data_IF_642562170991
#
_entry.id   IF_642562170991
#
_cell.length_a   1.000
_cell.length_b   1.000
_cell.length_c   1.000
_cell.angle_alpha   90.00
_cell.angle_beta   90.00
_cell.angle_gamma   90.00
#
_symmetry.space_group_name_H-M   'P 1'
#
loop_
_entity.id
_entity.type
_entity.pdbx_description
1 polymer ?
#
# COMPACT_ATOMS: atom_id res chain seq x y z
N UNK A 1 66.55 -1.98 -25.22
CA UNK A 1 66.03 -1.98 -23.72
C UNK A 1 64.59 -2.09 -24.11
N UNK A 2 63.80 -3.03 -23.89
CA UNK A 2 62.50 -3.02 -24.39
C UNK A 2 61.51 -2.41 -23.01
N UNK A 3 60.86 -0.83 -22.88
CA UNK A 3 60.03 -0.35 -21.85
C UNK A 3 58.67 -0.96 -21.88
N UNK A 4 58.09 -2.06 -21.28
CA UNK A 4 56.90 -2.33 -20.73
C UNK A 4 56.23 -1.02 -20.28
N UNK A 5 55.41 -0.71 -21.15
CA UNK A 5 53.96 0.17 -20.26
C UNK A 5 53.29 -0.08 -19.51
N UNK A 6 52.78 -0.53 -18.48
CA UNK A 6 52.16 -0.84 -17.58
C UNK A 6 50.74 -0.10 -17.50
N UNK A 7 49.51 -0.05 -18.45
CA UNK A 7 48.18 0.64 -18.31
C UNK A 7 47.68 -0.03 -17.01
N UNK A 8 47.91 0.48 -15.90
CA UNK A 8 46.98 0.29 -14.75
C UNK A 8 45.37 0.71 -15.03
N UNK A 9 44.56 0.34 -15.47
CA UNK A 9 42.88 0.43 -15.63
C UNK A 9 42.43 0.73 -14.30
N UNK A 10 42.07 1.95 -14.06
CA UNK A 10 40.80 2.08 -13.07
C UNK A 10 39.77 2.29 -12.90
N UNK A 11 39.19 0.88 -12.65
CA UNK A 11 38.02 0.11 -12.58
C UNK A 11 36.81 1.35 -11.57
N UNK A 12 36.03 2.53 -11.98
CA UNK A 12 35.21 3.54 -11.30
C UNK A 12 34.19 2.44 -11.07
N UNK A 13 33.85 2.03 -9.44
CA UNK A 13 32.65 1.39 -9.32
C UNK A 13 32.28 2.49 -8.98
N UNK A 14 30.67 2.46 -10.34
CA UNK A 14 29.82 3.29 -9.80
C UNK A 14 28.62 2.76 -8.89
N UNK A 15 28.97 3.60 -7.49
CA UNK A 15 27.62 2.87 -6.84
C UNK A 15 26.27 3.62 -6.98
N UNK A 16 25.42 2.66 -7.66
CA UNK A 16 23.82 2.95 -7.96
C UNK A 16 23.36 2.89 -6.32
N UNK A 17 22.85 3.88 -5.84
CA UNK A 17 22.19 4.23 -4.71
C UNK A 17 20.27 3.47 -5.37
N UNK A 18 19.92 2.43 -5.20
CA UNK A 18 18.54 2.64 -5.12
C UNK A 18 17.82 3.61 -4.72
N UNK A 19 16.56 3.89 -5.63
CA UNK A 19 15.78 4.75 -5.36
C UNK A 19 15.13 4.08 -4.30
N UNK A 20 14.51 4.85 -3.16
CA UNK A 20 13.63 4.68 -2.47
C UNK A 20 12.50 3.93 -2.16
N UNK A 21 11.82 4.55 -3.29
CA UNK A 21 10.90 4.34 -4.20
C UNK A 21 10.68 3.06 -4.85
N UNK A 22 11.58 2.54 -5.36
CA UNK A 22 12.16 1.53 -6.00
C UNK A 22 11.96 0.26 -5.07
N UNK A 23 12.79 0.70 -4.08
CA UNK A 23 13.12 -0.14 -2.75
C UNK A 23 11.35 -0.33 -1.83
N UNK A 24 10.56 0.48 -1.77
CA UNK A 24 9.00 0.60 -1.36
C UNK A 24 8.84 -0.29 -2.45
N UNK A 25 8.58 -0.03 -3.23
CA UNK A 25 8.16 -1.33 -4.36
C UNK A 25 8.21 -2.73 -4.27
N UNK A 26 9.53 -2.76 -4.36
CA UNK A 26 10.33 -4.24 -3.97
C UNK A 26 10.03 -4.95 -2.90
N UNK A 27 9.44 -3.97 -1.69
CA UNK A 27 9.21 -4.67 -0.19
C UNK A 27 7.69 -4.93 -0.39
N UNK A 28 6.91 -3.97 -1.25
CA UNK A 28 5.76 -4.72 -1.10
C UNK A 28 5.65 -6.04 -2.73
N UNK A 29 5.90 -6.00 -3.74
CA UNK A 29 6.35 -6.99 -4.06
C UNK A 29 6.60 -8.46 -3.36
N UNK A 30 7.93 -8.20 -2.53
CA UNK A 30 8.07 -9.49 -1.59
C UNK A 30 6.71 -10.18 -1.05
N UNK A 31 5.70 -9.64 -0.54
CA UNK A 31 4.58 -9.77 -0.26
C UNK A 31 3.30 -10.61 -1.05
N UNK A 32 4.36 -10.39 -2.54
CA UNK A 32 2.77 -11.11 -3.67
C UNK A 32 2.53 -12.62 -3.21
N UNK A 33 1.20 -12.81 -3.35
CA UNK A 33 0.83 -14.28 -2.94
C UNK A 33 0.33 -14.67 -1.74
N UNK A 34 0.86 -13.76 -0.89
CA UNK A 34 0.68 -13.82 0.58
C UNK A 34 -0.60 -12.96 1.54
N UNK A 35 -1.17 -13.59 2.49
CA UNK A 35 -1.93 -12.95 3.17
C UNK A 35 -1.85 -13.20 4.98
N UNK A 36 -2.19 -12.02 5.11
CA UNK A 36 -1.99 -11.81 6.76
C UNK A 36 -2.82 -11.10 7.42
N UNK A 37 -2.95 -11.50 9.02
CA UNK A 37 -3.91 -11.24 9.93
C UNK A 37 -3.17 -9.70 10.60
N UNK A 38 -4.61 -9.19 10.61
CA UNK A 38 -3.95 -7.71 11.10
C UNK A 38 -4.72 -7.14 12.73
N UNK A 39 -4.13 -6.27 13.22
CA UNK A 39 -4.61 -5.61 14.34
C UNK A 39 -5.29 -4.42 14.09
N UNK A 40 -6.74 -3.91 14.60
CA UNK A 40 -6.72 -2.35 15.11
C UNK A 40 -6.09 -1.62 15.93
N UNK A 41 -5.14 -1.21 15.58
CA UNK A 41 -4.39 -0.25 16.50
C UNK A 41 -4.73 1.08 17.45
N UNK A 42 -5.67 1.48 16.10
CA UNK A 42 -6.38 2.88 17.06
C UNK A 42 -7.41 3.21 15.24
N UNK A 43 -8.53 4.25 15.95
CA UNK A 43 -9.99 4.48 15.57
C UNK A 43 -10.29 5.46 16.09
N UNK A 44 -10.57 6.23 15.05
CA UNK A 44 -11.58 7.59 15.46
C UNK A 44 -12.81 7.06 16.57
N UNK A 45 -13.13 8.00 17.35
CA UNK A 45 -14.47 7.91 18.15
C UNK A 45 -15.59 7.47 17.59
N UNK A 46 -16.31 6.55 17.65
CA UNK A 46 -17.43 6.58 17.25
C UNK A 46 -17.16 5.53 15.78
N UNK A 47 -16.22 5.17 15.44
CA UNK A 47 -15.82 4.25 14.50
C UNK A 47 -16.16 2.63 15.01
N UNK A 48 -17.06 2.01 14.47
CA UNK A 48 -17.26 0.94 14.82
C UNK A 48 -17.02 -0.46 13.59
N UNK A 49 -17.21 -0.21 12.39
CA UNK A 49 -17.16 -0.87 11.60
C UNK A 49 -16.30 -1.76 11.62
N UNK A 50 -15.16 -1.55 11.84
CA UNK A 50 -13.24 -2.65 12.28
C UNK A 50 -13.56 -3.27 13.48
N UNK A 51 -13.97 -2.53 15.00
CA UNK A 51 -13.76 -2.96 16.17
C UNK A 51 -14.55 -4.40 16.48
N UNK A 52 -13.81 -5.15 16.92
CA UNK A 52 -14.05 -6.55 16.97
C UNK A 52 -14.12 -7.39 15.82
N UNK A 53 -13.85 -7.12 14.53
CA UNK A 53 -13.98 -7.76 13.49
C UNK A 53 -12.47 -8.39 13.38
N UNK A 54 -12.11 -9.39 12.82
CA UNK A 54 -10.92 -9.96 11.61
C UNK A 54 -10.68 -9.23 11.00
N UNK A 55 -9.87 -8.40 11.13
CA UNK A 55 -9.08 -8.25 10.03
C UNK A 55 -8.10 -9.06 9.07
N UNK A 56 -8.10 -8.73 7.49
CA UNK A 56 -7.04 -9.65 6.67
C UNK A 56 -7.02 -8.89 5.57
N UNK A 57 -5.39 -8.92 5.10
CA UNK A 57 -4.85 -8.12 3.80
C UNK A 57 -4.21 -9.62 3.07
N UNK A 58 -4.72 -9.35 1.67
CA UNK A 58 -4.12 -10.29 0.81
C UNK A 58 -3.13 -9.54 -0.48
N UNK A 59 -1.75 -9.78 -0.29
CA UNK A 59 -1.25 -8.98 -1.79
C UNK A 59 -1.59 -10.07 -2.96
N UNK A 60 -2.74 -9.76 -3.96
CA UNK A 60 -3.28 -11.07 -4.57
C UNK A 60 -2.63 -10.93 -5.63
N UNK A 61 -2.63 -9.47 -6.47
CA UNK A 61 -2.75 -9.39 -7.48
C UNK A 61 -1.21 -8.18 -8.01
N UNK A 62 -0.11 -9.03 -8.38
CA UNK A 62 0.95 -8.17 -8.67
C UNK A 62 1.57 -8.14 -10.02
N UNK A 63 1.42 -7.02 -10.37
CA UNK A 63 2.13 -7.10 -11.98
C UNK A 63 3.24 -6.10 -11.90
N UNK A 64 3.90 -5.80 -13.06
CA UNK A 64 5.26 -4.91 -13.35
C UNK A 64 5.06 -3.17 -12.51
N UNK A 65 3.82 -2.72 -12.87
CA UNK A 65 3.31 -1.24 -12.50
C UNK A 65 1.88 -1.23 -11.57
N UNK A 66 1.49 -2.32 -11.03
CA UNK A 66 0.49 -2.37 -10.18
C UNK A 66 0.42 -3.28 -9.16
N UNK A 67 -0.06 -3.61 -7.82
CA UNK A 67 -0.27 -4.00 -6.34
C UNK A 67 -2.01 -4.16 -6.27
N UNK A 68 -2.64 -4.66 -6.38
CA UNK A 68 -3.76 -4.66 -5.59
C UNK A 68 -3.93 -5.74 -4.32
N UNK A 69 -4.15 -4.87 -3.75
CA UNK A 69 -4.31 -6.23 -1.76
C UNK A 69 -5.82 -5.69 -1.26
N UNK A 70 -6.78 -6.64 -1.33
CA UNK A 70 -7.85 -7.04 -0.90
C UNK A 70 -7.90 -6.83 1.12
N UNK A 71 -8.87 -5.88 1.04
CA UNK A 71 -8.66 -6.13 2.40
C UNK A 71 -9.88 -6.07 3.25
N UNK A 72 -9.79 -7.36 3.88
CA UNK A 72 -11.53 -7.61 4.34
C UNK A 72 -11.66 -7.52 5.62
N UNK A 73 -12.94 -7.68 6.43
CA UNK A 73 -12.90 -6.83 7.46
C UNK A 73 -14.29 -7.74 7.83
N UNK A 74 -13.97 -8.46 8.90
CA UNK A 74 -15.18 -9.88 9.29
C UNK A 74 -15.76 -10.63 7.75
N UNK A 75 -16.80 -10.60 7.54
CA UNK A 75 -17.13 -11.49 5.93
C UNK A 75 -17.13 -10.28 4.76
N UNK A 76 -16.93 -9.07 5.29
CA UNK A 76 -17.12 -8.01 4.02
C UNK A 76 -15.73 -7.86 2.96
N UNK A 77 -15.90 -8.47 1.60
CA UNK A 77 -14.74 -8.28 0.83
C UNK A 77 -14.81 -7.20 0.28
N UNK A 78 -15.34 -6.01 0.52
CA UNK A 78 -15.83 -4.91 -1.38
C UNK A 78 -14.98 -3.59 -1.30
N UNK A 79 -13.08 -4.57 0.06
CA UNK A 79 -12.47 -3.58 -0.06
C UNK A 79 -10.79 -3.58 -1.34
N UNK A 80 -10.49 -2.75 -1.74
CA UNK A 80 -8.90 -3.85 -2.15
C UNK A 80 -8.29 -2.40 -2.67
N UNK A 81 -7.18 -1.89 -2.06
CA UNK A 81 -5.97 -1.03 -2.13
C UNK A 81 -5.51 -1.48 -3.28
N UNK A 82 -5.47 -0.41 -3.94
CA UNK A 82 -4.73 -0.77 -5.65
C UNK A 82 -3.70 0.65 -5.49
N UNK A 83 -2.46 -0.05 -5.26
CA UNK A 83 -1.40 0.83 -5.89
C UNK A 83 -0.95 0.79 -6.94
N UNK A 84 -0.44 2.00 -7.66
CA UNK A 84 -0.22 2.19 -9.26
C UNK A 84 0.83 2.98 -9.36
N UNK A 85 2.19 2.10 -9.58
CA UNK A 85 3.68 3.01 -9.72
C UNK A 85 3.59 3.49 -11.62
N UNK A 86 4.13 4.66 -11.75
CA UNK A 86 4.29 5.67 -12.75
C UNK A 86 5.07 6.53 -12.47
N UNK A 87 5.62 7.48 -13.27
CA UNK A 87 6.22 8.62 -13.48
C UNK A 87 7.29 8.84 -11.77
N UNK A 88 7.73 8.20 -11.51
CA UNK A 88 8.39 7.84 -10.20
C UNK A 88 7.15 8.18 -8.81
N UNK A 89 6.35 8.17 -9.16
CA UNK A 89 5.54 8.08 -7.93
C UNK A 89 4.60 7.04 -7.95
N UNK A 90 3.80 6.65 -6.43
CA UNK A 90 2.92 5.74 -6.64
C UNK A 90 1.80 6.41 -6.16
N UNK A 91 0.76 5.47 -6.95
CA UNK A 91 -0.83 6.44 -6.17
C UNK A 91 -1.82 4.82 -5.45
N UNK A 92 -1.61 5.13 -4.65
CA UNK A 92 -3.18 4.42 -3.81
C UNK A 92 -4.28 5.27 -3.87
N UNK A 93 -5.58 4.11 -4.67
CA UNK A 93 -6.71 4.38 -4.65
C UNK A 93 -7.13 3.06 -3.63
N UNK A 94 -8.56 3.62 -3.59
CA UNK A 94 -9.58 2.19 -2.42
C UNK A 94 -10.77 1.74 -3.72
N UNK A 95 -10.47 1.23 -4.16
CA UNK A 95 -11.43 1.01 -4.65
C UNK A 95 -12.60 -0.20 -4.18
N UNK A 96 -13.62 0.07 -3.91
CA UNK A 96 -15.22 -0.29 -3.42
C UNK A 96 -15.97 -0.78 -4.19
N UNK A 97 -16.90 -2.20 -3.55
CA UNK A 97 -17.19 -3.14 -4.68
C UNK A 97 -18.56 -3.50 -3.57
N UNK A 98 -19.82 -3.83 -4.35
CA UNK A 98 -21.63 -4.04 -3.76
C UNK A 98 -20.62 -5.57 -4.24
N UNK A 99 -21.77 -6.60 -3.40
CA UNK A 99 -21.84 -8.09 -3.52
C UNK A 99 -22.20 -8.88 -5.05
N UNK A 100 -22.21 -7.87 -6.08
CA UNK A 100 -22.23 -8.20 -7.31
C UNK A 100 -21.44 -7.78 -8.06
N UNK A 101 -20.13 -7.38 -6.97
CA UNK A 101 -19.24 -6.90 -7.57
C UNK A 101 -18.67 -5.59 -8.56
N UNK A 102 -20.29 -4.69 -8.61
CA UNK A 102 -20.67 -3.55 -9.11
C UNK A 102 -19.72 -2.78 -8.59
N UNK A 103 -18.87 -1.11 -9.01
CA UNK A 103 -18.18 -0.04 -8.42
C UNK A 103 -19.27 0.14 -7.02
N UNK A 104 -18.85 0.76 -6.02
CA UNK A 104 -19.87 1.69 -5.04
C UNK A 104 -19.92 2.80 -5.17
N UNK A 105 -20.77 3.95 -5.11
CA UNK A 105 -20.66 5.31 -5.26
C UNK A 105 -19.71 6.05 -4.74
N UNK A 106 -18.71 5.00 -3.18
CA UNK A 106 -17.90 5.92 -2.84
C UNK A 106 -16.75 4.80 -3.11
N UNK A 107 -16.08 4.74 -4.45
CA UNK A 107 -14.88 3.89 -4.63
C UNK A 107 -13.70 5.08 -5.21
N UNK A 108 -12.74 4.47 -5.18
CA UNK A 108 -11.60 4.95 -6.42
C UNK A 108 -10.95 6.53 -5.37
N UNK A 109 -11.34 6.40 -4.22
CA UNK A 109 -11.02 8.07 -3.45
C UNK A 109 -8.93 7.35 -3.26
N UNK A 110 -8.88 8.38 -3.05
CA UNK A 110 -7.06 8.01 -2.50
C UNK A 110 -5.81 9.50 -2.68
N UNK A 111 -5.12 8.87 -3.54
CA UNK A 111 -4.00 9.91 -4.14
C UNK A 111 -2.83 9.37 -4.12
N UNK A 112 -2.04 10.08 -4.87
CA UNK A 112 -0.56 10.18 -5.04
C UNK A 112 0.17 10.68 -3.94
N UNK A 113 1.73 9.45 -4.02
CA UNK A 113 2.62 10.27 -3.05
C UNK A 113 3.42 11.39 -3.76
N UNK A 114 3.99 12.13 -2.71
CA UNK A 114 4.35 13.42 -3.16
C UNK A 114 5.99 13.98 -3.92
N UNK A 115 6.71 12.74 -3.28
CA UNK A 115 8.16 12.56 -3.59
C UNK A 115 8.34 11.04 -3.90
N UNK A 116 9.45 10.94 -3.13
CA UNK A 116 10.13 9.52 -3.44
C UNK A 116 10.10 8.44 -1.72
N UNK A 117 9.91 9.07 -0.94
CA UNK A 117 9.38 8.85 0.28
C UNK A 117 10.47 8.13 0.89
N UNK A 118 10.44 6.76 1.60
CA UNK A 118 11.54 6.04 2.22
C UNK A 118 11.43 4.74 1.57
N UNK A 119 12.03 3.86 1.54
CA UNK A 119 12.45 2.57 1.70
C UNK A 119 11.50 1.56 1.95
N UNK A 120 10.41 2.16 3.19
CA UNK A 120 9.67 1.21 3.76
C UNK A 120 8.58 2.09 4.07
N UNK A 121 8.45 3.04 3.70
CA UNK A 121 7.49 3.67 4.30
C UNK A 121 6.33 5.05 2.85
N UNK A 122 5.48 5.40 2.71
CA UNK A 122 4.55 6.12 1.54
C UNK A 122 3.59 6.85 2.18
N UNK A 123 3.51 7.80 1.96
CA UNK A 123 2.08 9.01 2.10
C UNK A 123 1.71 9.51 0.43
N UNK A 124 0.24 9.12 1.22
CA UNK A 124 -0.69 9.63 -0.07
C UNK A 124 -1.18 10.83 0.49
N UNK A 125 -1.51 12.03 0.46
CA UNK A 125 -2.70 13.43 0.08
C UNK A 125 -3.67 12.77 -0.84
N UNK A 126 -4.70 13.16 0.18
CA UNK A 126 -5.69 13.08 -0.81
C UNK A 126 -6.21 13.81 -2.18
N UNK A 127 -6.51 13.51 -3.27
CA UNK A 127 -6.73 13.94 -4.53
C UNK A 127 -7.74 14.42 -4.76
N UNK A 128 -7.96 15.53 -5.94
CA UNK A 128 -9.35 16.50 -6.12
C UNK A 128 -10.21 15.47 -6.65
N UNK A 129 -9.97 13.87 -6.88
CA UNK A 129 -10.76 13.16 -7.31
C UNK A 129 -11.64 12.33 -5.65
N UNK A 130 -10.82 12.45 -4.51
CA UNK A 130 -11.39 11.81 -3.17
C UNK A 130 -12.00 12.90 -2.84
N UNK A 131 -11.83 15.02 -3.33
CA UNK A 131 -12.71 15.66 -2.45
C UNK A 131 -14.00 15.67 -3.40
N UNK A 132 -14.09 15.25 -4.45
CA UNK A 132 -15.44 14.99 -5.06
C UNK A 132 -16.28 14.07 -4.60
N UNK A 133 -15.74 12.91 -4.47
CA UNK A 133 -16.49 11.61 -3.75
C UNK A 133 -16.70 11.66 -2.23
N UNK A 134 -15.57 12.31 -1.59
CA UNK A 134 -15.71 12.52 -0.18
C UNK A 134 -15.51 13.63 0.19
N UNK A 135 -15.73 14.78 0.24
CA UNK A 135 -15.41 15.69 0.55
C UNK A 135 -14.80 16.27 1.87
N UNK A 136 -15.50 15.67 2.62
CA UNK A 136 -15.11 15.53 4.31
C UNK A 136 -13.10 14.53 3.82
N UNK A 137 -13.34 14.03 3.04
CA UNK A 137 -11.66 13.78 3.03
C UNK A 137 -10.69 14.27 2.34
N UNK A 138 -10.67 15.67 2.16
CA UNK A 138 -10.32 16.61 1.07
C UNK A 138 -8.70 16.60 1.83
N UNK A 139 -8.86 16.81 3.12
CA UNK A 139 -7.44 17.12 4.29
C UNK A 139 -6.59 15.13 4.63
N UNK A 140 -7.37 14.00 4.10
CA UNK A 140 -6.96 13.06 4.54
C UNK A 140 -5.57 12.46 3.49
N UNK A 141 -4.25 12.14 4.71
CA UNK A 141 -3.34 11.32 4.38
C UNK A 141 -3.38 10.26 4.43
N UNK A 142 -3.21 9.29 3.65
CA UNK A 142 -2.81 7.83 4.34
C UNK A 142 -1.31 7.45 4.15
N UNK A 143 -1.21 6.51 4.99
CA UNK A 143 0.59 6.01 4.75
C UNK A 143 0.38 4.46 5.33
N UNK A 144 1.02 4.15 4.28
CA UNK A 144 1.08 2.50 3.72
C UNK A 144 2.96 2.22 4.44
N UNK A 145 3.30 1.38 5.84
CA UNK A 145 4.71 1.09 5.65
C UNK A 145 4.93 -0.31 5.41
N UNK A 146 5.82 -0.77 4.78
CA UNK A 146 6.45 -2.15 5.00
C UNK A 146 7.43 -2.31 5.41
N UNK A 147 8.02 -3.73 6.54
CA UNK A 147 9.12 -4.26 6.78
C UNK A 147 8.86 -5.90 6.45
N UNK A 148 9.36 -5.87 5.75
CA UNK A 148 9.47 -7.46 5.36
C UNK A 148 9.86 -8.26 6.21
N UNK A 149 8.64 -9.53 6.62
CA UNK A 149 9.05 -10.18 7.73
C UNK A 149 8.59 -9.83 9.25
N UNK A 150 8.21 -8.60 9.29
CA UNK A 150 7.85 -7.79 10.72
C UNK A 150 6.74 -7.53 10.57
N UNK A 151 6.46 -6.32 10.12
CA UNK A 151 4.93 -5.73 9.28
C UNK A 151 4.44 -4.89 8.56
N UNK A 152 3.65 -4.68 8.22
CA UNK A 152 2.75 -3.66 7.18
C UNK A 152 1.67 -3.29 8.18
N UNK A 153 1.90 -1.56 8.42
CA UNK A 153 0.52 -0.57 8.78
C UNK A 153 -0.01 0.23 7.37
N UNK A 154 -1.18 -0.17 7.30
CA UNK A 154 -2.11 0.89 6.84
C UNK A 154 -2.46 1.73 7.73
N UNK A 155 -2.29 3.23 7.31
CA UNK A 155 -3.21 4.22 8.10
C UNK A 155 -3.47 5.06 8.13
N UNK A 156 -4.17 6.17 8.48
CA UNK A 156 -4.62 7.24 7.91
C UNK A 156 -4.98 8.42 8.89
N UNK A 157 -4.73 9.77 8.26
CA UNK A 157 -5.05 10.99 9.07
C UNK A 157 -5.63 12.04 8.67
N UNK A 158 -6.53 13.05 9.72
CA UNK A 158 -7.45 13.97 8.86
C UNK A 158 -6.98 15.06 9.45
N UNK A 159 -5.69 15.76 8.20
CA UNK A 159 -5.22 16.76 9.03
C UNK A 159 -6.00 18.13 9.55
N UNK A 160 -5.97 18.59 10.31
CA UNK A 160 -6.91 19.75 11.17
C UNK A 160 -7.81 19.12 12.31
N UNK A 161 -7.93 17.85 12.53
CA UNK A 161 -9.08 16.77 13.15
C UNK A 161 -8.49 15.35 14.11
N UNK A 162 -9.10 15.62 14.85
CA UNK A 162 -8.35 14.27 15.65
C UNK A 162 -8.29 12.79 15.48
N UNK A 163 -8.97 12.66 14.21
CA UNK A 163 -9.05 11.47 13.18
C UNK A 163 -8.26 11.00 12.64
N UNK A 164 -7.93 9.57 13.26
CA UNK A 164 -6.58 8.62 13.08
C UNK A 164 -6.67 7.47 13.28
N UNK A 165 -6.85 6.69 12.19
CA UNK A 165 -6.81 5.12 11.46
C UNK A 165 -5.79 4.40 11.56
N UNK A 166 -5.49 3.38 12.11
CA UNK A 166 -3.93 2.44 11.78
C UNK A 166 -4.76 1.16 12.64
N UNK A 167 -4.30 0.14 11.07
CA UNK A 167 -4.21 -1.48 11.23
C UNK A 167 -2.49 -2.08 10.52
N UNK A 168 -2.21 -2.09 12.00
CA UNK A 168 -0.84 -3.47 11.47
C UNK A 168 -1.20 -4.67 11.26
N UNK A 169 -0.40 -5.28 10.45
CA UNK A 169 -0.90 -6.55 9.58
C UNK A 169 0.63 -7.30 10.39
N UNK A 170 0.62 -8.79 10.81
CA UNK A 170 2.25 -9.37 11.58
C UNK A 170 2.38 -10.03 9.75
N UNK A 171 3.54 -9.94 9.47
CA UNK A 171 4.20 -10.59 8.16
C UNK A 171 5.55 -11.30 8.64
N UNK A 172 5.25 -11.96 10.21
CA UNK A 172 5.95 -12.70 10.37
C UNK A 172 5.36 -14.04 10.18
N UNK A 173 4.22 -14.71 10.14
CA UNK A 173 3.36 -15.64 9.69
C UNK A 173 2.48 -15.10 8.74
N UNK A 174 2.33 -16.26 7.44
CA UNK A 174 1.29 -15.91 6.63
C UNK A 174 0.02 -16.87 7.01
N UNK A 175 -1.14 -16.27 6.31
CA UNK A 175 -2.54 -17.39 6.78
C UNK A 175 -2.70 -17.59 5.47
N UNK A 176 -3.89 -18.63 5.27
CA UNK A 176 -4.53 -19.14 3.96
C UNK A 176 -5.08 -17.86 3.56
N UNK A 177 -5.30 -17.76 2.44
CA UNK A 177 -5.68 -16.73 1.41
C UNK A 177 -7.12 -16.78 1.92
N UNK A 178 -7.65 -15.28 2.38
CA UNK A 178 -9.61 -15.21 1.75
C UNK A 178 -9.78 -15.65 0.74
N UNK A 179 -11.06 -15.44 0.50
CA UNK A 179 -11.76 -16.03 -0.46
C UNK A 179 -11.71 -14.41 -1.63
N UNK A 180 -12.12 -14.61 -2.71
CA UNK A 180 -11.53 -13.12 -4.12
C UNK A 180 -12.48 -12.13 -3.33
N UNK A 181 -11.94 -10.66 -3.47
CA UNK A 181 -12.84 -9.63 -3.51
C UNK A 181 -13.99 -9.55 -4.72
N UNK A 182 -15.13 -8.95 -3.63
CA UNK A 182 -16.35 -8.94 -4.65
C UNK A 182 -15.79 -8.48 -6.17
N UNK A 183 -16.59 -8.96 -7.06
CA UNK A 183 -16.16 -8.62 -8.37
C UNK A 183 -15.04 -9.51 -9.27
N UNK A 184 -14.33 -10.16 -8.39
CA UNK A 184 -13.14 -10.98 -8.75
C UNK A 184 -13.41 -12.89 -9.19
N UNK A 185 -12.68 -13.03 -9.83
CA UNK A 185 -12.50 -14.68 -10.01
C UNK A 185 -11.68 -15.37 -8.97
N UNK A 186 -11.89 -16.59 -8.18
CA UNK A 186 -10.95 -17.38 -7.70
C UNK A 186 -9.85 -17.79 -8.52
#
# INVERSE_FOLDING_TARGET
>A
MRVWIALLGFSLSFWVYANPLDEYWSNLESLCGNAYEGELITHPEGETGFVDQRLVMHVRDCQEDRIRIPFVVGDNLSRTWVLTRSEGRIELKHDHRHDDGTPEEVTMYGGASTNEGRANEQYFPADEQTRQVIEAAFSNVWVMRVYPGEKFTYGLWRLGTPRVFQVDFDLSETIDPPPAPWGWED
#
